data_IF_031779257760
#
_entry.id   IF_031779257760
#
_cell.length_a   1.000
_cell.length_b   1.000
_cell.length_c   1.000
_cell.angle_alpha   90.00
_cell.angle_beta   90.00
_cell.angle_gamma   90.00
#
_symmetry.space_group_name_H-M   'P 1'
#
loop_
_entity.id
_entity.type
_entity.pdbx_description
1 polymer ?
#
# COMPACT_ATOMS: atom_id res chain seq x y z
N UNK A 1 33.94 25.71 -22.72
CA UNK A 1 32.51 25.71 -23.08
C UNK A 1 31.80 23.95 -22.75
N UNK A 2 32.49 23.21 -23.68
CA UNK A 2 32.01 21.92 -24.08
C UNK A 2 31.84 21.09 -22.99
N UNK A 3 33.11 21.31 -22.31
CA UNK A 3 32.87 20.25 -20.91
C UNK A 3 31.57 20.24 -20.00
N UNK A 4 31.41 21.25 -19.60
CA UNK A 4 30.19 21.59 -19.22
C UNK A 4 28.82 20.91 -19.74
N UNK A 5 28.46 21.07 -20.51
CA UNK A 5 27.38 20.40 -21.47
C UNK A 5 27.62 18.94 -21.57
N UNK A 6 29.01 18.52 -21.57
CA UNK A 6 29.54 17.39 -21.58
C UNK A 6 29.17 16.40 -19.93
N UNK A 7 29.72 17.38 -18.88
CA UNK A 7 28.92 17.10 -17.37
C UNK A 7 27.74 17.00 -17.45
N UNK A 8 27.16 18.06 -17.95
CA UNK A 8 25.54 18.00 -17.82
C UNK A 8 24.70 16.69 -18.35
N UNK A 9 25.10 16.46 -19.37
CA UNK A 9 24.90 14.91 -20.17
C UNK A 9 25.33 14.10 -19.35
N UNK A 10 26.48 13.64 -18.60
CA UNK A 10 26.94 12.71 -17.61
C UNK A 10 26.12 12.45 -16.69
N UNK A 11 25.69 13.81 -16.61
CA UNK A 11 25.19 14.14 -14.97
C UNK A 11 23.56 13.71 -15.57
N UNK A 12 23.09 13.81 -16.32
CA UNK A 12 21.69 13.09 -16.79
C UNK A 12 21.88 11.69 -16.87
N UNK A 13 23.16 11.64 -17.58
CA UNK A 13 23.39 10.22 -18.29
C UNK A 13 23.55 8.99 -16.64
N UNK A 14 24.28 9.93 -15.87
CA UNK A 14 24.88 9.01 -14.53
C UNK A 14 23.15 8.77 -13.30
N UNK A 15 21.72 9.00 -13.77
CA UNK A 15 20.71 9.11 -12.55
C UNK A 15 19.75 7.67 -13.33
N UNK A 16 20.32 6.75 -13.95
CA UNK A 16 18.94 6.11 -14.29
C UNK A 16 19.81 4.86 -15.27
N UNK A 17 19.51 3.82 -13.76
CA UNK A 17 20.11 2.61 -14.20
C UNK A 17 18.86 2.12 -15.58
N UNK A 18 20.15 1.50 -16.57
CA UNK A 18 19.11 0.28 -17.61
C UNK A 18 17.96 0.02 -17.01
N UNK A 19 16.93 0.35 -17.53
CA UNK A 19 15.43 -0.66 -17.10
C UNK A 19 15.57 -1.70 -18.19
N UNK A 20 15.74 -3.04 -17.25
CA UNK A 20 15.74 -4.49 -17.97
C UNK A 20 13.99 -4.75 -17.90
N UNK A 21 13.60 -5.08 -18.91
CA UNK A 21 12.41 -5.62 -19.46
C UNK A 21 12.37 -6.64 -17.91
N UNK A 22 13.31 -7.38 -17.51
CA UNK A 22 12.82 -8.59 -16.34
C UNK A 22 12.30 -7.50 -15.03
N UNK A 23 12.79 -6.52 -14.89
CA UNK A 23 12.46 -5.47 -13.88
C UNK A 23 10.96 -5.48 -14.43
N UNK A 24 10.29 -4.77 -14.89
CA UNK A 24 8.97 -4.61 -15.40
C UNK A 24 7.97 -5.84 -14.78
N UNK A 25 8.20 -6.87 -15.58
CA UNK A 25 8.02 -8.28 -15.70
C UNK A 25 8.04 -8.49 -13.53
N UNK A 26 8.88 -8.73 -13.15
CA UNK A 26 9.13 -8.51 -11.60
C UNK A 26 8.10 -7.80 -11.03
N UNK A 27 7.92 -6.50 -11.23
CA UNK A 27 6.72 -5.55 -10.54
C UNK A 27 5.84 -5.58 -11.19
N UNK A 28 5.12 -6.36 -12.54
CA UNK A 28 3.95 -7.12 -12.64
C UNK A 28 3.26 -7.48 -11.58
N UNK A 29 4.33 -8.82 -11.78
CA UNK A 29 3.96 -9.92 -10.68
C UNK A 29 3.96 -9.46 -9.47
N UNK A 30 4.78 -8.47 -8.84
CA UNK A 30 4.18 -7.69 -7.57
C UNK A 30 2.84 -7.24 -7.52
N UNK A 31 2.41 -6.46 -8.55
CA UNK A 31 1.03 -5.89 -8.44
C UNK A 31 -0.62 -6.92 -8.96
N UNK A 32 0.81 -8.02 -9.25
CA UNK A 32 -0.74 -9.25 -9.50
C UNK A 32 -0.97 -9.63 -8.32
N UNK A 33 0.03 -10.14 -7.70
CA UNK A 33 0.18 -10.36 -6.12
C UNK A 33 -0.65 -10.00 -5.15
N UNK A 34 -0.56 -8.63 -5.12
CA UNK A 34 -1.21 -7.56 -4.23
C UNK A 34 -2.85 -7.38 -4.76
N UNK A 35 -3.06 -7.47 -6.40
CA UNK A 35 -4.20 -7.57 -6.72
C UNK A 35 -5.49 -8.83 -6.50
N UNK A 36 -4.49 -9.99 -6.26
CA UNK A 36 -4.80 -11.25 -5.90
C UNK A 36 -5.20 -11.23 -4.65
N UNK A 37 -4.76 -10.41 -3.71
CA UNK A 37 -4.61 -9.89 -2.07
C UNK A 37 -5.83 -9.50 -1.43
N UNK A 38 -6.72 -8.92 -2.80
CA UNK A 38 -7.71 -8.80 -2.99
C UNK A 38 -8.76 -9.64 -2.53
N UNK A 39 -8.69 -10.44 -3.41
CA UNK A 39 -9.57 -11.59 -3.19
C UNK A 39 -9.46 -12.68 -2.36
N UNK A 40 -8.11 -12.69 -1.69
CA UNK A 40 -7.92 -13.73 -0.81
C UNK A 40 -7.57 -13.16 0.40
N UNK A 41 -8.61 -11.76 0.76
CA UNK A 41 -8.30 -10.78 1.65
C UNK A 41 -7.20 -10.88 2.65
N UNK A 42 -5.92 -10.32 2.01
CA UNK A 42 -4.73 -9.81 2.10
C UNK A 42 -3.59 -11.22 2.12
N UNK A 43 -3.90 -12.44 2.31
CA UNK A 43 -2.93 -13.57 2.38
C UNK A 43 -2.04 -13.49 1.44
N UNK A 44 -2.75 -13.68 0.00
CA UNK A 44 -1.65 -13.58 -1.05
C UNK A 44 -0.75 -12.33 -1.18
N UNK A 45 -1.39 -11.40 -0.67
CA UNK A 45 -0.44 -9.96 -0.69
C UNK A 45 1.12 -10.12 -0.21
N UNK A 46 0.97 -11.46 1.03
CA UNK A 46 2.19 -11.66 1.94
C UNK A 46 3.40 -12.00 0.87
N UNK A 47 3.43 -12.68 -0.34
CA UNK A 47 4.40 -13.25 -1.73
C UNK A 47 4.49 -11.86 -2.03
N UNK A 48 3.39 -10.93 -2.20
CA UNK A 48 3.85 -9.90 -3.15
C UNK A 48 4.72 -9.03 -2.31
N UNK A 49 4.65 -8.70 -0.75
CA UNK A 49 4.97 -8.02 -0.46
C UNK A 49 6.95 -8.65 -0.21
N UNK A 50 6.99 -9.87 0.04
CA UNK A 50 8.01 -10.36 0.06
C UNK A 50 9.28 -10.11 -1.24
N UNK A 51 8.46 -10.72 -1.95
CA UNK A 51 9.00 -9.93 -3.41
C UNK A 51 9.52 -8.45 -3.33
N UNK A 52 8.95 -7.55 -3.27
CA UNK A 52 8.69 -6.56 -3.59
C UNK A 52 10.21 -6.07 -2.07
N UNK A 53 10.47 -6.19 -1.06
CA UNK A 53 11.54 -6.29 -0.40
C UNK A 53 12.98 -7.06 -0.81
N UNK A 54 12.99 -8.03 -1.18
CA UNK A 54 14.19 -9.01 -1.88
C UNK A 54 14.33 -8.01 -2.68
N UNK A 55 13.71 -7.08 -3.75
CA UNK A 55 14.11 -6.41 -4.96
C UNK A 55 14.47 -5.10 -4.77
N UNK A 56 13.88 -4.60 -3.65
CA UNK A 56 14.20 -2.85 -3.41
C UNK A 56 15.13 -2.71 -3.17
N UNK A 57 16.03 -3.40 -2.77
CA UNK A 57 18.15 -2.81 -3.02
C UNK A 57 18.29 -2.52 -4.34
N UNK A 58 17.36 -3.12 -5.03
CA UNK A 58 17.78 -3.45 -6.66
C UNK A 58 17.30 -1.97 -7.67
N UNK A 59 16.70 -1.99 -7.68
CA UNK A 59 15.48 -0.70 -7.86
C UNK A 59 15.82 0.81 -7.35
N UNK A 60 17.28 0.63 -6.56
CA UNK A 60 17.35 1.91 -6.00
C UNK A 60 17.80 3.17 -7.54
N UNK A 61 17.69 4.51 -6.93
CA UNK A 61 17.97 4.88 -8.76
C UNK A 61 16.94 4.58 -9.85
N UNK A 62 16.13 4.34 -9.64
CA UNK A 62 14.88 3.63 -10.89
C UNK A 62 13.95 4.46 -10.72
N UNK A 63 12.88 4.45 -11.68
CA UNK A 63 11.23 4.49 -11.32
C UNK A 63 11.13 3.60 -10.77
N UNK A 64 10.70 2.03 -10.66
CA UNK A 64 10.34 1.16 -9.69
C UNK A 64 10.92 1.64 -8.40
N UNK A 65 12.01 2.14 -7.53
CA UNK A 65 11.68 2.03 -6.49
C UNK A 65 10.43 3.27 -5.97
N UNK A 66 10.14 4.11 -6.29
CA UNK A 66 8.62 4.96 -5.99
C UNK A 66 7.58 3.62 -5.88
N UNK A 67 7.87 3.03 -6.85
CA UNK A 67 6.33 1.98 -7.05
C UNK A 67 6.53 1.02 -5.71
N UNK A 68 7.78 0.15 -5.81
CA UNK A 68 7.90 -0.81 -4.51
C UNK A 68 7.83 0.14 -3.46
N UNK A 69 8.27 0.93 -2.96
CA UNK A 69 8.21 1.91 -1.59
C UNK A 69 6.69 2.17 -1.61
N UNK A 70 5.92 2.47 -2.57
CA UNK A 70 4.61 2.81 -2.56
C UNK A 70 3.80 1.82 -1.98
N UNK A 71 3.92 0.34 -2.38
CA UNK A 71 3.57 -0.79 -2.28
C UNK A 71 4.25 -1.26 -0.98
N UNK A 72 4.76 -1.09 -0.52
CA UNK A 72 6.03 -1.24 0.85
C UNK A 72 4.75 -1.15 1.94
N UNK A 73 4.33 0.13 1.58
CA UNK A 73 4.08 1.29 2.63
C UNK A 73 2.30 0.99 2.52
N UNK A 74 1.82 0.64 1.52
CA UNK A 74 0.26 0.63 0.86
C UNK A 74 0.00 -1.44 2.16
N UNK A 75 0.67 -2.18 2.16
CA UNK A 75 1.16 -2.93 2.97
C UNK A 75 0.76 -2.90 4.76
N UNK A 76 1.76 -1.98 4.71
CA UNK A 76 1.93 -1.22 6.57
C UNK A 76 0.64 -0.51 6.90
N UNK A 77 0.24 0.49 6.23
CA UNK A 77 -0.83 1.30 6.74
C UNK A 77 -1.93 0.18 6.67
N UNK A 78 -2.70 -1.18 5.86
CA UNK A 78 -3.56 -1.77 5.76
C UNK A 78 -3.02 -2.77 6.93
N UNK A 79 -2.74 -3.21 7.47
CA UNK A 79 -1.97 -3.61 8.51
C UNK A 79 -2.45 -2.60 9.66
N UNK A 80 -1.86 -1.19 9.45
CA UNK A 80 -2.54 -0.51 10.77
C UNK A 80 -3.88 -0.05 10.91
N UNK A 81 -4.40 -0.40 9.66
CA UNK A 81 -6.11 -0.27 9.57
C UNK A 81 -6.72 -1.20 10.29
N UNK A 82 -6.50 -2.16 9.87
CA UNK A 82 -6.64 -3.98 10.30
C UNK A 82 -7.01 -3.94 11.90
N UNK A 83 -5.59 -3.91 12.47
CA UNK A 83 -5.21 -3.51 13.78
C UNK A 83 -6.12 -2.37 14.20
N UNK A 84 -5.89 -1.44 13.93
CA UNK A 84 -7.13 -0.02 14.80
C UNK A 84 -8.68 -0.33 14.54
N UNK A 85 -8.93 -1.57 13.61
CA UNK A 85 -10.58 -2.10 13.63
C UNK A 85 -10.62 -2.69 14.71
N UNK A 86 -9.66 -3.74 14.49
CA UNK A 86 -9.72 -5.00 15.65
C UNK A 86 -10.03 -4.37 16.94
N UNK A 87 -8.91 -3.32 17.49
CA UNK A 87 -8.60 -2.87 19.03
C UNK A 87 -10.28 -1.95 19.19
N UNK A 88 -10.86 -1.06 17.58
CA UNK A 88 -11.99 -0.36 17.88
C UNK A 88 -12.93 -1.57 18.24
N UNK A 89 -13.31 -2.56 17.48
CA UNK A 89 -14.03 -3.64 18.04
C UNK A 89 -13.90 -4.00 19.35
N UNK A 90 -12.63 -4.35 19.26
CA UNK A 90 -12.66 -5.35 21.03
C UNK A 90 -12.97 -4.16 21.93
N UNK A 91 -12.77 -2.86 22.16
CA UNK A 91 -12.78 -1.71 22.91
C UNK A 91 -14.37 -1.83 23.16
N UNK A 92 -14.78 -1.41 22.02
CA UNK A 92 -16.80 -1.13 22.01
C UNK A 92 -17.10 -1.78 22.39
N UNK A 93 -16.67 -3.28 22.29
CA UNK A 93 -17.36 -4.68 22.45
C UNK A 93 -17.44 -4.80 24.04
N UNK A 94 -16.19 -4.70 24.59
CA UNK A 94 -15.97 -4.77 26.52
C UNK A 94 -16.49 -3.29 27.03
N UNK A 95 -16.50 -2.63 26.13
CA UNK A 95 -17.57 -1.56 26.57
C UNK A 95 -19.03 -1.25 26.65
N UNK A 96 -19.31 -1.78 25.64
CA UNK A 96 -20.80 -2.46 24.99
C UNK A 96 -21.70 -2.93 26.87
N UNK A 97 -20.17 -4.60 27.01
CA UNK A 97 -20.76 -5.04 27.84
C UNK A 97 -20.95 -4.95 29.19
N UNK A 98 -20.39 -3.55 29.64
CA UNK A 98 -20.25 -3.08 30.97
C UNK A 98 -21.47 -2.81 31.04
N UNK A 99 -22.11 -1.85 30.17
CA UNK A 99 -23.37 -1.21 29.77
C UNK A 99 -24.44 -1.79 29.83
N UNK A 100 -24.12 -3.29 29.68
CA UNK A 100 -25.26 -4.59 29.96
C UNK A 100 -26.11 -4.40 30.50
N UNK A 101 -25.77 -4.11 31.81
CA UNK A 101 -26.43 -4.44 33.11
C UNK A 101 -27.51 -3.01 32.74
N UNK A 102 -27.24 -1.68 32.84
CA UNK A 102 -28.26 -0.68 32.66
C UNK A 102 -29.44 -1.17 31.39
N UNK A 103 -29.31 -2.02 30.69
CA UNK A 103 -30.02 -1.94 29.20
C UNK A 103 -29.31 -0.70 28.03
N UNK A 104 -28.65 -0.02 28.43
CA UNK A 104 -27.90 0.47 27.38
C UNK A 104 -27.13 -0.66 26.47
N UNK A 105 -26.80 -1.26 26.61
CA UNK A 105 -25.54 -2.28 26.21
C UNK A 105 -26.21 -2.96 24.52
N UNK A 106 -27.55 -2.90 24.64
CA UNK A 106 -28.20 -3.48 23.38
C UNK A 106 -28.31 -2.94 21.98
N UNK A 107 -28.24 -0.99 22.21
CA UNK A 107 -27.59 -0.03 21.42
C UNK A 107 -26.02 0.06 20.82
N UNK A 108 -25.45 0.14 22.21
CA UNK A 108 -24.25 0.38 21.80
C UNK A 108 -23.36 -0.57 20.97
N UNK A 109 -23.76 -2.21 21.61
CA UNK A 109 -22.96 -2.72 20.75
C UNK A 109 -23.20 -2.51 18.98
N UNK A 110 -24.12 -2.87 18.89
CA UNK A 110 -24.18 -2.98 17.03
C UNK A 110 -23.99 -1.70 16.47
N UNK A 111 -24.11 -0.51 17.52
CA UNK A 111 -23.30 1.02 16.87
C UNK A 111 -21.87 0.35 16.91
N UNK A 112 -21.30 0.16 17.87
CA UNK A 112 -19.77 -0.23 17.57
C UNK A 112 -19.56 -1.24 16.56
N UNK A 113 -20.04 -2.28 16.33
CA UNK A 113 -19.93 -2.99 14.63
C UNK A 113 -20.13 -2.14 13.79
N UNK A 114 -21.06 -1.68 13.98
CA UNK A 114 -21.34 -0.61 12.42
C UNK A 114 -20.12 0.08 12.71
N UNK A 115 -19.88 0.78 13.29
CA UNK A 115 -18.54 1.79 12.91
C UNK A 115 -17.44 1.49 12.42
N UNK A 116 -17.21 0.02 13.43
CA UNK A 116 -15.70 -0.70 13.03
C UNK A 116 -16.29 -1.63 11.41
N UNK A 117 -17.52 -1.73 11.22
CA UNK A 117 -17.31 -2.31 9.87
C UNK A 117 -17.12 -1.09 8.96
N UNK A 118 -17.72 -0.06 8.73
CA UNK A 118 -17.54 1.17 8.09
C UNK A 118 -15.99 2.05 7.93
N UNK A 119 -15.51 1.57 8.85
CA UNK A 119 -14.35 1.81 8.98
C UNK A 119 -13.34 0.33 8.14
N UNK A 120 -13.51 -0.90 8.18
CA UNK A 120 -13.31 -1.94 7.54
C UNK A 120 -13.91 -2.00 5.66
N UNK A 121 -14.81 -1.52 5.44
CA UNK A 121 -15.18 -0.59 4.40
C UNK A 121 -14.30 -0.11 3.45
N UNK A 122 -14.29 1.50 4.35
CA UNK A 122 -12.99 2.40 4.14
C UNK A 122 -12.04 2.13 3.76
N UNK A 123 -11.31 1.40 4.53
CA UNK A 123 -9.98 0.86 4.51
C UNK A 123 -10.12 -0.26 3.50
N UNK A 124 -10.71 -0.67 2.92
CA UNK A 124 -10.66 -1.70 1.73
C UNK A 124 -10.75 -0.64 0.03
N UNK A 125 -12.04 -0.17 0.06
CA UNK A 125 -11.81 0.89 -0.74
C UNK A 125 -10.24 1.48 -1.16
N UNK A 126 -9.94 2.57 0.07
CA UNK A 126 -8.59 2.23 0.34
C UNK A 126 -7.53 1.97 0.06
N UNK A 127 -7.65 0.58 0.13
CA UNK A 127 -6.28 -0.29 -0.70
C UNK A 127 -6.59 -0.47 -1.87
N UNK A 128 -7.64 -0.67 -2.59
CA UNK A 128 -8.18 -1.09 -3.76
C UNK A 128 -7.65 0.08 -4.86
N UNK A 129 -7.83 1.46 -4.25
CA UNK A 129 -7.55 2.32 -5.08
C UNK A 129 -6.54 3.01 -5.04
N UNK A 130 -5.73 2.61 -3.95
CA UNK A 130 -4.35 2.93 -3.83
C UNK A 130 -3.61 1.86 -4.59
N UNK A 131 -3.82 0.43 -5.25
CA UNK A 131 -3.28 -0.47 -5.74
C UNK A 131 -3.39 -0.24 -7.45
N UNK A 132 -4.58 0.28 -7.66
CA UNK A 132 -5.38 0.92 -8.68
C UNK A 132 -4.34 2.17 -9.45
N UNK A 133 -4.11 2.86 -8.60
CA UNK A 133 -3.03 3.99 -8.93
C UNK A 133 -1.48 3.88 -8.97
N UNK A 134 -1.29 3.19 -7.90
CA UNK A 134 -0.04 2.13 -8.82
C UNK A 134 -0.24 1.59 -10.30
N UNK A 135 -0.79 1.07 -10.34
CA UNK A 135 -1.22 0.13 -11.30
C UNK A 135 -1.06 1.13 -12.65
N UNK A 136 -1.72 1.82 -12.48
CA UNK A 136 -1.81 3.25 -13.76
C UNK A 136 -0.70 3.78 -13.96
N UNK A 137 0.15 4.26 -12.90
CA UNK A 137 1.37 4.92 -12.74
C UNK A 137 2.65 3.84 -13.59
N UNK A 138 2.60 2.42 -13.26
CA UNK A 138 3.00 1.47 -14.06
C UNK A 138 2.88 1.49 -15.51
N UNK A 139 1.43 1.18 -15.75
CA UNK A 139 0.84 1.24 -17.16
C UNK A 139 2.01 2.45 -17.85
N UNK A 140 1.23 3.92 -16.99
CA UNK A 140 2.15 5.28 -18.08
C UNK A 140 3.31 4.77 -17.67
N UNK A 141 4.48 4.34 -17.51
CA UNK A 141 5.70 4.22 -17.20
C UNK A 141 6.13 5.33 -16.12
N UNK A 142 5.15 5.80 -15.55
CA UNK A 142 5.40 6.80 -14.49
C UNK A 142 5.80 6.90 -13.62
N UNK A 143 6.80 7.18 -12.82
CA UNK A 143 7.05 7.50 -11.10
C UNK A 143 6.14 7.61 -10.38
N UNK A 144 5.86 7.14 -9.39
CA UNK A 144 4.94 7.60 -8.16
C UNK A 144 5.49 8.64 -7.62
N UNK A 145 5.15 9.99 -7.85
CA UNK A 145 5.50 11.48 -8.08
C UNK A 145 5.64 11.70 -5.97
N UNK A 146 4.74 10.66 -5.69
CA UNK A 146 4.63 10.89 -3.87
C UNK A 146 4.47 9.54 -3.30
N UNK A 147 5.22 8.72 -3.21
CA UNK A 147 5.77 7.45 -2.59
C UNK A 147 5.54 7.44 -1.11
N UNK A 148 5.52 8.83 -0.93
CA UNK A 148 5.10 9.01 1.33
C UNK A 148 4.05 8.93 1.10
N UNK A 149 3.16 9.55 0.41
CA UNK A 149 1.83 9.80 0.46
C UNK A 149 0.81 9.21 1.14
N UNK A 150 0.20 9.57 2.30
CA UNK A 150 -0.91 8.80 3.42
C UNK A 150 -2.19 9.14 2.40
N UNK A 151 -2.34 9.78 1.55
CA UNK A 151 -3.47 9.96 0.13
C UNK A 151 -2.80 10.11 -1.41
N UNK A 152 -3.71 9.34 -2.43
CA UNK A 152 -3.11 9.65 -3.72
C UNK A 152 -1.91 10.28 -4.01
#
# INVERSE_FOLDING_TARGET
MQDFATQLQQKEQTQEKPVKSEDKNFLLATYVFFALGIFTGGVTTLIGIIMAYIKQSDYRNTIYESHITYLIRTFWLTIFFFISGFVLFFVGSVFSALFIFIGIGFITFPLSVMFSYLLYIWAFVWFIVRVVIGFISFYDNRPIARPYTWLF
#
